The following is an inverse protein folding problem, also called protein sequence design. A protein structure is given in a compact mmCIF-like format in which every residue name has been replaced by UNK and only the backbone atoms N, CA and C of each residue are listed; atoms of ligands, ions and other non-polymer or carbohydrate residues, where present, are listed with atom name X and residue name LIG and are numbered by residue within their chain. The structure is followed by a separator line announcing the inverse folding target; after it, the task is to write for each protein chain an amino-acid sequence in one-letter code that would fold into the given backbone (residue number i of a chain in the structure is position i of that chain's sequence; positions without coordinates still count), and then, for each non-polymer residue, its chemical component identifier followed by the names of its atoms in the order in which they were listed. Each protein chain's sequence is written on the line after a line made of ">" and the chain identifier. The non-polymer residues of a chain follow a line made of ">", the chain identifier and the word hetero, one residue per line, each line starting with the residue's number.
data_IF_498613464235
#
_entry.id   IF_498613464235
#
_cell.length_a   1.000
_cell.length_b   1.000
_cell.length_c   1.000
_cell.angle_alpha   90.00
_cell.angle_beta   90.00
_cell.angle_gamma   90.00
#
_symmetry.space_group_name_H-M   'P 1'
#
loop_
_entity.id
_entity.type
_entity.pdbx_description
1 polymer ?
#
# COMPACT_ATOMS: atom_id res chain seq x y z
N UNK A 1 17.24 -11.27 20.32
CA UNK A 1 16.47 -9.90 19.39
C UNK A 1 16.74 -10.11 17.68
N UNK A 2 15.66 -10.25 17.07
CA UNK A 2 15.93 -9.96 15.66
C UNK A 2 16.72 -8.33 15.41
N UNK A 3 17.69 -8.71 14.94
CA UNK A 3 18.55 -7.30 14.36
C UNK A 3 17.86 -6.92 13.14
N UNK A 4 16.69 -6.33 13.37
CA UNK A 4 15.69 -5.56 12.06
C UNK A 4 16.84 -4.01 11.63
N UNK A 5 17.38 -4.38 10.95
CA UNK A 5 18.06 -3.24 10.33
C UNK A 5 16.63 -2.48 9.36
N UNK A 6 15.79 -1.01 9.77
CA UNK A 6 14.72 -0.76 8.99
C UNK A 6 15.26 -0.85 7.38
N UNK A 7 14.46 -0.86 6.65
CA UNK A 7 15.38 -0.25 5.15
C UNK A 7 15.12 0.99 5.00
N UNK A 8 15.19 1.40 3.78
CA UNK A 8 15.39 2.57 3.25
C UNK A 8 13.97 2.99 3.19
N UNK A 9 12.91 2.91 2.68
CA UNK A 9 11.91 3.37 2.93
C UNK A 9 11.15 3.83 4.79
N UNK A 10 11.14 2.68 5.34
CA UNK A 10 10.85 2.72 6.93
C UNK A 10 11.74 3.38 7.05
N UNK A 11 13.17 3.93 7.14
CA UNK A 11 14.30 4.96 7.35
C UNK A 11 13.96 6.65 6.90
N UNK A 12 13.30 6.61 5.78
CA UNK A 12 12.47 7.59 5.25
C UNK A 12 11.33 8.07 6.53
N UNK A 13 10.81 6.95 6.31
CA UNK A 13 9.26 7.67 7.27
C UNK A 13 9.95 7.56 8.58
N UNK A 14 10.56 7.14 9.30
CA UNK A 14 10.80 7.21 10.56
C UNK A 14 11.09 8.84 10.93
N UNK A 15 11.95 9.53 9.51
CA UNK A 15 12.11 10.73 9.67
C UNK A 15 10.55 11.96 9.36
N UNK A 16 9.89 11.21 9.57
CA UNK A 16 8.37 11.80 9.12
C UNK A 16 8.37 11.85 10.91
N UNK A 17 8.61 11.49 11.83
CA UNK A 17 8.28 11.54 13.14
C UNK A 17 8.71 12.75 14.12
N UNK A 18 9.52 13.30 12.90
CA UNK A 18 10.25 14.73 13.37
C UNK A 18 9.19 15.82 12.71
N UNK A 19 8.11 15.33 12.06
CA UNK A 19 6.84 16.09 11.60
C UNK A 19 5.64 16.49 12.72
N UNK A 20 4.91 17.05 13.56
CA UNK A 20 4.01 17.38 14.38
C UNK A 20 2.92 15.95 14.04
N UNK A 21 2.44 15.72 15.47
CA UNK A 21 1.41 14.15 14.84
C UNK A 21 0.67 14.42 13.91
N UNK A 22 -0.20 15.76 14.42
CA UNK A 22 -1.33 16.28 13.45
C UNK A 22 -1.15 16.25 12.00
N UNK A 23 0.63 16.92 11.54
CA UNK A 23 0.51 17.27 10.40
C UNK A 23 1.28 15.69 9.61
N UNK A 24 1.32 14.59 10.36
CA UNK A 24 1.98 13.67 9.84
C UNK A 24 1.33 12.91 8.22
N UNK A 25 -0.06 12.71 8.55
CA UNK A 25 -0.52 12.08 7.39
C UNK A 25 -0.77 12.44 5.90
N UNK A 26 -1.09 13.65 6.35
CA UNK A 26 -0.62 15.03 5.07
C UNK A 26 0.36 15.11 4.42
N UNK A 27 1.78 15.50 5.62
CA UNK A 27 2.90 15.22 5.28
C UNK A 27 3.52 14.40 4.12
N UNK A 28 3.28 13.07 4.93
CA UNK A 28 3.07 11.56 4.42
C UNK A 28 2.93 11.61 2.68
N UNK A 29 1.39 11.91 2.92
CA UNK A 29 0.63 11.50 1.54
C UNK A 29 1.52 12.72 0.51
N UNK A 30 2.04 13.86 0.83
CA UNK A 30 2.56 14.44 -0.18
C UNK A 30 3.85 13.98 -0.25
N UNK A 31 4.78 13.48 0.13
CA UNK A 31 5.88 12.95 -0.07
C UNK A 31 5.65 11.66 -1.50
N UNK A 32 4.87 10.31 -0.56
CA UNK A 32 4.61 9.61 -1.28
C UNK A 32 3.51 9.63 -2.60
N UNK A 33 2.88 10.42 -3.05
CA UNK A 33 2.68 11.02 -3.65
C UNK A 33 3.34 11.66 -5.08
N UNK A 34 4.34 12.09 -4.72
CA UNK A 34 5.44 12.48 -5.54
C UNK A 34 6.61 11.46 -5.72
N UNK A 35 6.72 10.15 -5.42
CA UNK A 35 7.38 9.22 -5.33
C UNK A 35 6.27 8.71 -6.43
N UNK A 36 5.36 8.46 -6.28
CA UNK A 36 4.36 7.60 -7.54
C UNK A 36 3.33 8.61 -8.30
N UNK A 37 3.65 9.00 -8.85
CA UNK A 37 2.42 10.51 -9.29
C UNK A 37 1.20 9.56 -10.02
N UNK A 38 0.91 8.62 -10.34
CA UNK A 38 -0.65 7.97 -10.21
C UNK A 38 -1.17 7.85 -8.91
N UNK A 39 -0.38 7.90 -7.74
CA UNK A 39 -1.37 7.96 -6.58
C UNK A 39 -2.06 9.20 -6.34
N UNK A 40 -0.99 10.19 -6.61
CA UNK A 40 -1.10 11.66 -6.35
C UNK A 40 -2.11 12.21 -7.52
N UNK A 41 -2.47 11.78 -8.80
CA UNK A 41 -2.98 11.84 -9.53
C UNK A 41 -4.73 11.42 -8.95
N UNK A 42 -4.57 10.19 -8.34
CA UNK A 42 -5.80 9.57 -8.29
C UNK A 42 -5.97 10.14 -6.67
N UNK A 43 -5.37 11.05 -5.68
CA UNK A 43 -5.79 11.25 -4.69
C UNK A 43 -5.79 10.78 -3.00
N UNK A 44 -4.91 10.03 -2.88
CA UNK A 44 -4.65 7.97 -2.54
C UNK A 44 -4.09 8.91 -1.49
N UNK A 45 -4.80 8.92 0.32
CA UNK A 45 -4.65 9.16 1.66
C UNK A 45 -4.13 8.21 2.13
N UNK A 46 -2.20 8.74 2.60
CA UNK A 46 -1.73 7.83 3.57
C UNK A 46 -2.24 8.05 4.81
N UNK A 47 -2.71 7.15 5.29
CA UNK A 47 -3.64 7.03 6.48
C UNK A 47 -2.77 6.45 8.06
N UNK A 48 -1.75 5.29 7.65
CA UNK A 48 -0.96 4.42 8.13
C UNK A 48 -0.09 4.10 7.46
N UNK A 49 1.41 3.89 7.61
CA UNK A 49 2.18 3.10 7.29
C UNK A 49 3.59 2.26 8.49
N UNK A 50 3.72 1.42 8.45
CA UNK A 50 3.96 0.19 9.41
C UNK A 50 4.69 -1.07 8.91
N UNK A 51 5.08 -1.89 9.15
CA UNK A 51 5.82 -3.08 8.73
C UNK A 51 4.74 -3.85 8.81
N UNK A 52 3.79 -4.08 9.65
CA UNK A 52 3.37 -4.93 10.00
C UNK A 52 1.92 -4.92 9.14
N UNK A 53 1.23 -3.18 8.90
CA UNK A 53 -0.08 -2.80 8.67
C UNK A 53 0.33 -1.88 8.00
N UNK A 54 -0.90 -1.85 6.86
CA UNK A 54 -0.64 -0.14 6.44
C UNK A 54 -2.32 0.21 6.06
N UNK A 55 -2.48 1.68 5.83
CA UNK A 55 -4.02 1.78 5.92
C UNK A 55 -3.93 3.00 4.92
N UNK A 56 -4.79 2.97 3.46
CA UNK A 56 -4.76 4.16 2.64
C UNK A 56 -6.51 4.11 2.42
N UNK A 57 -6.34 5.39 2.15
CA UNK A 57 -8.21 6.10 1.79
C UNK A 57 -7.89 7.17 0.43
N UNK A 58 -9.09 6.61 -0.26
CA UNK A 58 -9.74 7.64 -1.52
C UNK A 58 -10.49 7.71 -1.33
N UNK A 59 -10.80 9.34 -0.92
CA UNK A 59 -12.47 10.06 -1.76
C UNK A 59 -13.35 10.13 -2.73
N UNK A 60 -14.91 9.99 -2.52
CA UNK A 60 -15.54 9.36 -3.63
C UNK A 60 -15.32 11.18 -4.56
N UNK A 61 -14.17 11.43 -5.74
CA UNK A 61 -14.13 12.68 -6.34
C UNK A 61 -14.66 12.58 -7.63
N UNK A 62 -14.99 12.94 -8.73
CA UNK A 62 -15.10 13.54 -10.08
C UNK A 62 -13.84 12.89 -10.62
N UNK A 63 -12.80 13.03 -10.32
CA UNK A 63 -11.77 12.61 -10.64
C UNK A 63 -11.69 11.10 -10.96
N UNK A 64 -11.91 10.12 -9.82
CA UNK A 64 -11.89 9.20 -9.57
C UNK A 64 -13.10 8.18 -9.49
N UNK A 65 -14.25 9.27 -10.01
CA UNK A 65 -15.40 8.19 -10.51
C UNK A 65 -15.65 8.22 -11.32
N UNK A 66 -16.48 6.53 -11.21
CA UNK A 66 -17.33 6.00 -12.80
C UNK A 66 -18.05 6.61 -13.39
N UNK A 67 -18.81 6.11 -13.94
CA UNK A 67 -20.46 6.67 -15.10
C UNK A 67 -21.93 7.14 -14.46
N UNK A 68 -21.33 6.06 -13.21
CA UNK A 68 -22.48 5.98 -11.80
C UNK A 68 -22.45 6.58 -10.29
N UNK A 69 -20.80 7.95 -10.28
CA UNK A 69 -20.66 8.07 -9.10
C UNK A 69 -20.16 8.33 -7.97
N UNK A 70 -20.11 6.75 -8.30
CA UNK A 70 -19.34 5.80 -6.75
C UNK A 70 -17.88 5.80 -7.71
N UNK A 71 -16.94 5.44 -6.73
CA UNK A 71 -15.24 5.26 -7.38
C UNK A 71 -15.50 4.11 -7.83
N UNK A 72 -14.46 4.69 -8.89
CA UNK A 72 -13.91 3.92 -10.24
C UNK A 72 -13.26 2.12 -10.11
N UNK A 73 -13.63 1.33 -10.31
CA UNK A 73 -13.03 0.19 -10.28
C UNK A 73 -11.50 -0.06 -10.47
N UNK A 74 -10.89 0.68 -11.40
CA UNK A 74 -9.75 1.40 -11.15
C UNK A 74 -8.78 1.62 -9.91
N UNK A 75 -9.41 2.85 -9.64
CA UNK A 75 -9.54 3.48 -8.32
C UNK A 75 -9.50 2.65 -7.22
N UNK A 76 -10.29 1.59 -7.03
CA UNK A 76 -10.06 0.75 -6.10
C UNK A 76 -9.12 -0.36 -6.10
N UNK A 77 -8.72 -0.75 -7.55
CA UNK A 77 -7.67 -1.73 -7.87
C UNK A 77 -6.49 -0.94 -7.12
N UNK A 78 -6.51 0.30 -7.26
CA UNK A 78 -4.88 1.13 -7.29
C UNK A 78 -4.76 1.27 -5.47
N UNK A 79 -6.17 1.78 -4.93
CA UNK A 79 -5.96 1.92 -3.78
C UNK A 79 -5.32 0.54 -3.01
N UNK A 80 -5.96 -0.66 -3.42
CA UNK A 80 -5.73 -1.80 -2.79
C UNK A 80 -4.19 -2.42 -3.20
N UNK A 81 -3.85 -2.15 -4.28
CA UNK A 81 -2.37 -2.42 -4.75
C UNK A 81 -1.62 -1.70 -3.81
N UNK A 82 -1.94 -0.14 -4.16
CA UNK A 82 -0.67 0.41 -2.76
C UNK A 82 -0.55 -0.01 -2.00
N UNK A 83 -1.88 0.02 -1.34
CA UNK A 83 -1.70 -0.57 -0.03
C UNK A 83 -1.07 -1.80 0.48
N UNK A 84 -0.93 -2.42 -0.46
CA UNK A 84 -0.31 -4.19 -0.43
C UNK A 84 1.03 -3.56 -0.75
N UNK A 85 1.33 -2.94 -1.69
CA UNK A 85 2.37 -2.85 -2.55
C UNK A 85 3.74 -2.15 -0.88
N UNK A 86 3.16 -1.55 -0.59
CA UNK A 86 3.59 -0.84 0.36
C UNK A 86 4.08 -1.08 1.37
N UNK A 87 2.88 -2.11 2.05
CA UNK A 87 3.20 -3.20 3.41
C UNK A 87 4.66 -3.95 3.08
N UNK A 88 4.25 -4.16 2.01
CA UNK A 88 5.99 -5.25 1.61
C UNK A 88 7.10 -4.51 1.30
N UNK A 89 6.69 -3.17 0.34
CA UNK A 89 7.93 -2.30 0.46
C UNK A 89 8.57 -1.78 1.80
N UNK A 90 7.67 -2.03 2.80
CA UNK A 90 8.40 -1.93 4.08
C UNK A 90 9.36 -3.12 5.04
N UNK A 91 9.12 -3.75 4.66
CA UNK A 91 10.06 -5.50 4.75
C UNK A 91 10.79 -5.74 4.06
N UNK A 92 10.79 -5.41 2.79
CA UNK A 92 11.62 -5.91 1.95
C UNK A 92 13.38 -5.30 1.98
N UNK A 93 14.36 -6.33 1.74
CA UNK A 93 15.49 -5.95 1.64
C UNK A 93 15.64 -4.37 0.58
N UNK A 94 17.12 -3.73 1.09
CA UNK A 94 17.52 -2.38 0.42
C UNK A 94 18.11 -2.64 -0.75
N UNK A 95 18.53 -4.41 -0.75
CA UNK A 95 18.90 -4.78 -2.50
C UNK A 95 17.90 -5.76 -2.98
N UNK A 96 16.62 -5.50 -2.68
CA UNK A 96 15.78 -6.05 -3.56
C UNK A 96 14.51 -5.25 -3.70
N UNK A 97 13.78 -5.89 -5.04
CA UNK A 97 12.71 -4.61 -5.54
C UNK A 97 11.31 -5.66 -5.89
N UNK A 98 10.09 -4.96 -4.90
CA UNK A 98 8.90 -5.02 -4.71
C UNK A 98 8.40 -5.15 -5.90
N UNK A 99 7.84 -6.54 -6.91
CA UNK A 99 7.09 -6.49 -7.81
C UNK A 99 5.58 -7.13 -7.84
N UNK A 100 4.60 -6.40 -7.92
CA UNK A 100 3.17 -7.15 -8.30
C UNK A 100 3.21 -8.12 -9.14
N UNK A 101 2.99 -9.01 -8.66
CA UNK A 101 3.14 -10.34 -9.59
C UNK A 101 1.70 -10.64 -9.85
N UNK A 102 0.63 -10.97 -9.39
CA UNK A 102 -1.06 -11.26 -9.99
C UNK A 102 -1.73 -10.20 -8.80
N UNK A 103 -2.65 -10.04 -9.70
CA UNK A 103 -3.79 -9.03 -8.45
C UNK A 103 -5.25 -9.65 -8.96
N UNK A 104 -6.06 -10.16 -8.03
CA UNK A 104 -7.29 -10.25 -8.49
C UNK A 104 -8.30 -9.52 -7.31
N UNK A 105 -9.45 -8.76 -8.31
CA UNK A 105 -10.41 -8.42 -7.68
C UNK A 105 -11.64 -8.37 -8.36
N UNK A 106 -12.61 -9.03 -7.00
CA UNK A 106 -13.80 -9.22 -7.22
C UNK A 106 -14.83 -8.42 -6.61
N UNK A 107 -15.71 -7.68 -7.10
CA UNK A 107 -16.62 -6.65 -7.53
C UNK A 107 -17.94 -7.50 -6.47
N UNK A 108 -18.02 -7.65 -5.39
CA UNK A 108 -19.75 -8.04 -5.24
C UNK A 108 -20.93 -7.34 -5.13
N UNK A 109 -20.29 -5.88 -4.47
CA UNK A 109 -21.41 -4.78 -3.98
C UNK A 109 -20.98 -3.53 -4.71
N UNK A 110 -21.93 -2.62 -4.88
CA UNK A 110 -21.60 -1.60 -5.07
C UNK A 110 -21.16 -0.58 -3.95
N UNK A 111 -19.69 0.72 -3.82
CA UNK A 111 -19.30 1.21 -2.58
C UNK A 111 -20.41 2.26 -2.60
N UNK A 112 -20.40 2.58 -1.67
CA UNK A 112 -21.10 3.89 -1.16
C UNK A 112 -19.78 4.89 -0.65
N UNK A 113 -20.04 6.17 -1.01
CA UNK A 113 -18.57 7.46 -0.03
C UNK A 113 -17.09 6.45 -0.68
N UNK A 114 -16.49 7.38 -0.24
CA UNK A 114 -15.01 7.34 0.44
C UNK A 114 -14.69 5.15 0.43
N UNK A 115 -13.60 5.47 0.37
CA UNK A 115 -13.06 3.91 0.21
C UNK A 115 -11.82 3.82 1.44
N UNK A 116 -11.35 2.82 2.21
CA UNK A 116 -10.33 2.89 2.97
C UNK A 116 -9.94 1.19 2.38
N UNK A 117 -8.71 1.25 2.10
CA UNK A 117 -7.88 -0.20 2.21
C UNK A 117 -7.07 -0.19 3.25
N UNK A 118 -7.02 -1.51 3.79
CA UNK A 118 -6.04 -2.26 5.51
C UNK A 118 -5.47 -3.12 4.93
N UNK A 119 -4.19 -3.31 4.62
CA UNK A 119 -3.24 -4.37 4.29
C UNK A 119 -2.36 -4.81 5.33
N UNK A 120 -2.19 -6.05 5.69
CA UNK A 120 -1.60 -6.58 6.73
C UNK A 120 -0.72 -7.72 6.67
N UNK A 121 0.99 -7.80 7.42
CA UNK A 121 1.82 -9.05 7.23
C UNK A 121 1.60 -9.15 8.69
N UNK A 122 1.84 -10.66 8.33
CA UNK A 122 2.09 -11.70 9.85
C UNK A 122 3.89 -11.54 10.23
N UNK A 123 3.64 -11.84 11.45
CA UNK A 123 5.35 -12.01 11.92
C UNK A 123 5.96 -13.15 10.87
N UNK A 124 5.45 -14.34 10.40
CA UNK A 124 6.57 -14.89 10.13
C UNK A 124 6.64 -14.85 8.66
N UNK A 125 5.94 -13.79 7.54
CA UNK A 125 5.54 -13.06 6.24
C UNK A 125 6.74 -12.05 6.56
N UNK A 126 6.42 -11.39 7.32
CA UNK A 126 7.93 -10.16 7.45
C UNK A 126 9.53 -10.92 7.82
N UNK A 127 9.32 -11.82 8.56
CA UNK A 127 10.52 -12.71 9.04
C UNK A 127 10.93 -13.16 7.66
N UNK A 128 9.98 -13.78 6.71
CA UNK A 128 10.57 -14.15 5.71
C UNK A 128 11.20 -13.43 4.47
N UNK A 129 10.42 -12.06 4.44
CA UNK A 129 10.84 -11.22 3.40
C UNK A 129 12.33 -10.74 3.81
N UNK A 130 12.31 -10.51 4.93
CA UNK A 130 13.89 -9.85 5.47
C UNK A 130 14.85 -11.19 5.81
N UNK A 131 14.60 -12.40 5.52
CA UNK A 131 15.77 -13.48 6.03
C UNK A 131 15.94 -13.95 4.05
N UNK A 132 15.47 -13.52 2.82
CA UNK A 132 15.51 -13.55 1.40
C UNK A 132 15.80 -12.91 0.61
N UNK A 133 16.52 -12.71 -0.81
CA UNK A 133 16.79 -11.87 -1.36
C UNK A 133 15.15 -11.97 -2.58
N UNK A 134 14.84 -13.13 -2.31
CA UNK A 134 14.04 -13.52 -3.39
C UNK A 134 12.61 -14.28 -2.67
N UNK A 135 11.65 -14.21 -3.12
CA UNK A 135 10.10 -14.72 -2.60
C UNK A 135 8.89 -14.18 -3.49
N UNK A 136 7.98 -14.67 -2.74
CA UNK A 136 7.18 -14.64 -2.95
C UNK A 136 5.53 -14.53 -1.85
N UNK A 137 4.80 -13.61 -1.53
CA UNK A 137 3.52 -13.26 -0.84
C UNK A 137 2.75 -13.27 -0.95
N UNK A 138 1.39 -13.77 -0.28
CA UNK A 138 -0.15 -13.23 -1.02
C UNK A 138 0.18 -11.96 0.19
N UNK A 139 -0.58 -10.98 0.29
CA UNK A 139 -0.73 -9.83 1.16
C UNK A 139 -2.50 -9.82 1.51
N UNK A 140 -3.22 -9.94 2.55
CA UNK A 140 -4.39 -9.85 2.47
C UNK A 140 -4.53 -7.98 2.54
N UNK A 141 -5.54 -7.95 1.98
CA UNK A 141 -6.44 -6.55 2.09
C UNK A 141 -7.60 -6.43 2.39
N UNK A 142 -8.20 -5.47 3.23
CA UNK A 142 -9.88 -5.73 3.13
C UNK A 142 -9.99 -3.95 3.12
N UNK A 143 -10.68 -3.83 1.79
CA UNK A 143 -11.51 -2.37 1.86
C UNK A 143 -12.84 -2.80 2.25
N UNK A 144 -13.28 -1.06 2.67
CA UNK A 144 -13.98 -1.01 3.24
C UNK A 144 -14.61 0.74 2.81
N UNK A 145 -15.83 0.58 2.67
CA UNK A 145 -16.58 1.81 2.51
C UNK A 145 -17.35 2.73 3.62
N UNK A 146 -17.75 3.85 3.50
CA UNK A 146 -18.18 4.76 4.39
C UNK A 146 -19.28 3.50 4.98
N UNK A 147 -19.84 2.69 4.37
CA UNK A 147 -21.23 2.11 4.97
C UNK A 147 -20.95 0.94 5.88
N UNK A 148 -19.00 0.78 6.16
CA UNK A 148 -18.60 -0.43 6.60
C UNK A 148 -18.75 -1.35 6.58
N UNK A 149 -19.51 -1.56 4.54
CA UNK A 149 -19.25 -3.11 3.80
C UNK A 149 -18.07 -3.05 3.52
N UNK A 150 -17.69 -4.31 2.84
CA UNK A 150 -16.23 -4.58 2.06
C UNK A 150 -17.24 -4.99 0.52
N UNK A 151 -16.56 -3.99 -0.54
CA UNK A 151 -17.13 -3.98 -1.68
C UNK A 151 -16.36 -4.72 -2.46
N UNK A 152 -15.54 -5.22 -2.60
CA UNK A 152 -14.23 -6.02 -2.88
C UNK A 152 -13.74 -6.93 -2.38
N UNK A 153 -13.34 -8.50 -2.87
CA UNK A 153 -12.76 -9.42 -2.25
C UNK A 153 -11.84 -8.71 -3.24
N UNK A 154 -10.38 -8.90 -2.33
CA UNK A 154 -9.03 -9.01 -3.33
C UNK A 154 -8.27 -9.91 -2.96
N UNK A 155 -7.35 -10.41 -3.88
CA UNK A 155 -5.74 -11.69 -3.51
C UNK A 155 -4.77 -10.16 -4.44
N UNK A 156 -3.41 -10.19 -3.88
CA UNK A 156 -2.79 -9.44 -4.20
C UNK A 156 -1.31 -10.47 -4.04
N UNK A 157 -0.50 -10.99 -4.60
CA UNK A 157 0.63 -11.68 -4.53
C UNK A 157 1.97 -10.84 -5.36
N UNK A 158 2.87 -10.70 -4.55
CA UNK A 158 3.88 -9.95 -5.00
C UNK A 158 4.99 -10.73 -4.39
N UNK A 159 6.03 -10.38 -5.10
CA UNK A 159 7.10 -11.61 -5.38
C UNK A 159 8.15 -9.59 -5.21
N UNK A 160 9.31 -10.40 -4.27
CA UNK A 160 10.57 -9.61 -4.47
C UNK A 160 12.09 -10.23 -5.22
N UNK A 161 12.56 -9.85 -5.70
CA UNK A 161 14.34 -10.28 -6.63
C UNK A 161 15.13 -9.41 -6.49
N UNK A 162 16.56 -9.75 -6.51
CA UNK A 162 17.59 -8.97 -6.26
C UNK A 162 17.68 -8.04 -7.01
N UNK A 163 17.74 -6.45 -6.93
CA UNK A 163 18.04 -5.81 -7.61
C UNK A 163 19.36 -6.08 -8.57
N UNK A 164 19.09 -6.11 -9.98
CA UNK A 164 20.18 -5.97 -10.49
C UNK A 164 21.24 -5.00 -10.27
N UNK A 165 22.34 -5.19 -11.11
CA UNK A 165 23.45 -3.91 -10.96
C UNK A 165 22.40 -2.83 -11.45
N UNK A 166 22.89 -1.93 -11.30
CA UNK A 166 22.64 -0.46 -12.07
C UNK A 166 23.22 -0.35 -13.11
N UNK A 167 22.47 -0.19 -14.34
CA UNK A 167 23.41 0.06 -15.53
C UNK A 167 23.89 1.34 -15.38
N UNK A 168 25.44 2.35 -15.02
CA UNK A 168 25.67 3.12 -14.71
C UNK A 168 25.52 3.94 -16.35
#
# INVERSE_FOLDING_TARGET
>A
MNDYSPNRLARQLQRLDEVPAFARPWFRSVVLRRAVPFTGTAGLDFLEMGTGRVEIGIRNEKKVQNHIGGVHASAMNLLAETATGMVVGMNVRDDCIPLAKELKMAFKKRATGALRAVATLSDEQRAAMQASDKGEVNVPVTVTDEAGVNPVECEFVWAWIPSGPRKS
#
